data_IF_166494378868
#
_entry.id   IF_166494378868
#
_cell.length_a   1.000
_cell.length_b   1.000
_cell.length_c   1.000
_cell.angle_alpha   90.00
_cell.angle_beta   90.00
_cell.angle_gamma   90.00
#
_symmetry.space_group_name_H-M   'P 1'
#
loop_
_entity.id
_entity.type
_entity.pdbx_description
1 polymer ?
#
# COMPACT_ATOMS: atom_id res chain seq x y z
N UNK A 1 2.29 7.43 -0.61
CA UNK A 1 1.60 7.47 1.37
C UNK A 1 0.23 6.70 0.98
N UNK A 2 -0.56 7.24 0.48
CA UNK A 2 -2.10 6.90 0.34
C UNK A 2 -2.35 5.39 0.14
N UNK A 3 -1.52 4.86 -0.91
CA UNK A 3 -1.60 3.64 -1.17
C UNK A 3 -1.12 2.64 0.01
N UNK A 4 -0.88 2.87 0.69
CA UNK A 4 -0.06 2.04 1.94
C UNK A 4 -1.13 2.47 3.20
N UNK A 5 -2.05 3.44 2.89
CA UNK A 5 -3.02 3.56 4.18
C UNK A 5 -4.22 2.63 3.33
N UNK A 6 -4.44 3.09 2.03
CA UNK A 6 -5.56 2.17 1.69
C UNK A 6 -4.97 0.54 1.72
N UNK A 7 -3.63 -0.28 1.65
CA UNK A 7 -3.73 -1.12 1.70
C UNK A 7 -3.55 -1.66 2.87
N UNK A 8 -3.35 -0.37 4.17
CA UNK A 8 -3.92 -1.53 5.42
C UNK A 8 -5.14 -1.47 5.84
N UNK A 9 -6.19 -0.27 5.62
CA UNK A 9 -7.06 -0.36 5.42
C UNK A 9 -7.68 -1.92 5.05
N UNK A 10 -7.80 -2.20 3.75
CA UNK A 10 -7.71 -3.24 3.52
C UNK A 10 -7.28 -4.60 3.80
N UNK A 11 -6.52 -4.94 4.28
CA UNK A 11 -6.50 -5.68 5.41
C UNK A 11 -6.69 -5.96 6.70
N UNK A 12 -7.14 -4.85 7.40
CA UNK A 12 -8.21 -4.71 8.00
C UNK A 12 -9.48 -4.85 8.11
N UNK A 13 -9.86 -4.66 7.29
CA UNK A 13 -11.20 -5.12 6.42
C UNK A 13 -11.22 -6.71 6.02
N UNK A 14 -10.11 -7.33 5.45
CA UNK A 14 -10.20 -8.70 5.42
C UNK A 14 -9.54 -9.57 6.38
N UNK A 15 -9.81 -8.97 7.58
CA UNK A 15 -9.43 -9.67 8.72
C UNK A 15 -7.90 -9.95 8.93
N UNK A 16 -6.82 -9.42 8.21
CA UNK A 16 -5.59 -9.82 8.28
C UNK A 16 -5.09 -9.17 8.76
N UNK A 17 -4.42 -9.87 10.48
CA UNK A 17 -3.88 -9.05 11.57
C UNK A 17 -2.20 -9.23 11.48
N UNK A 18 -1.59 -9.95 10.68
CA UNK A 18 -0.14 -10.55 10.45
C UNK A 18 0.34 -10.23 9.25
N UNK A 19 0.93 -9.15 9.01
CA UNK A 19 0.85 -8.68 7.12
C UNK A 19 2.18 -8.05 7.19
N UNK A 20 2.80 -8.67 5.63
CA UNK A 20 4.20 -7.78 5.75
C UNK A 20 3.64 -7.10 4.08
N UNK A 21 3.89 -5.77 4.25
CA UNK A 21 3.52 -4.52 3.37
C UNK A 21 4.83 -4.89 2.09
N UNK A 22 4.86 -5.14 0.64
CA UNK A 22 6.29 -4.92 0.30
C UNK A 22 6.28 -3.16 -0.85
N UNK A 23 6.71 -2.79 -0.92
CA UNK A 23 7.11 -1.47 -1.79
C UNK A 23 8.26 -1.40 -2.85
N UNK A 24 8.41 -0.94 -4.16
CA UNK A 24 9.36 -0.66 -4.79
C UNK A 24 9.54 0.73 -4.37
N UNK A 25 9.04 1.76 -3.45
CA UNK A 25 9.65 2.67 -3.00
C UNK A 25 9.99 3.11 -1.61
N UNK A 26 11.76 2.62 -1.92
CA UNK A 26 12.59 2.79 -0.39
C UNK A 26 12.17 4.30 0.04
N UNK A 27 11.99 5.25 -0.34
CA UNK A 27 11.72 6.32 0.31
C UNK A 27 10.56 6.60 1.18
N UNK A 28 9.85 5.98 0.95
CA UNK A 28 8.11 5.35 1.71
C UNK A 28 8.60 4.21 3.18
N UNK A 29 9.51 3.38 2.79
CA UNK A 29 10.11 2.72 4.10
C UNK A 29 10.66 3.56 5.03
N UNK A 30 11.99 4.31 4.33
CA UNK A 30 12.17 5.07 5.50
C UNK A 30 11.54 6.29 6.03
N UNK A 31 10.58 6.85 5.41
CA UNK A 31 9.46 8.04 5.89
C UNK A 31 8.87 7.13 6.81
N UNK A 32 8.46 5.90 7.05
CA UNK A 32 7.73 5.11 7.97
C UNK A 32 9.17 4.72 9.43
N UNK A 33 9.85 4.40 8.89
CA UNK A 33 11.00 3.60 10.02
C UNK A 33 12.17 5.12 10.49
N UNK A 34 12.37 6.28 10.14
CA UNK A 34 12.95 7.40 10.17
C UNK A 34 12.10 8.78 10.49
N UNK A 35 10.92 8.67 10.91
CA UNK A 35 10.11 9.46 11.08
C UNK A 35 10.93 11.12 11.32
N UNK A 36 11.54 11.04 11.94
CA UNK A 36 12.37 12.61 11.97
C UNK A 36 13.06 13.46 11.45
N UNK A 37 13.68 12.31 10.37
CA UNK A 37 14.25 12.77 9.48
C UNK A 37 13.42 13.50 8.01
N UNK A 38 11.76 13.12 8.66
CA UNK A 38 11.22 13.89 7.27
C UNK A 38 9.77 14.89 7.97
N UNK A 39 9.99 15.51 8.94
CA UNK A 39 9.29 16.77 8.82
C UNK A 39 8.27 16.87 8.29
N UNK A 40 8.78 17.06 7.47
CA UNK A 40 7.17 17.42 6.17
C UNK A 40 5.82 16.68 6.60
N UNK A 41 6.27 15.32 6.79
CA UNK A 41 5.17 14.48 6.44
C UNK A 41 4.98 13.77 7.82
N UNK A 42 5.11 14.83 8.91
CA UNK A 42 4.54 15.00 10.21
C UNK A 42 3.38 14.77 10.44
N UNK A 43 2.35 15.05 8.86
CA UNK A 43 0.88 15.44 9.36
C UNK A 43 0.24 13.85 9.09
N UNK A 44 1.17 12.95 8.15
CA UNK A 44 1.21 11.45 8.30
C UNK A 44 1.74 10.91 9.32
N UNK A 45 2.24 11.08 10.39
CA UNK A 45 3.10 10.39 11.19
C UNK A 45 2.19 9.72 11.97
N UNK A 46 0.85 10.27 12.39
CA UNK A 46 -0.77 10.07 12.50
C UNK A 46 -0.89 8.60 12.14
N UNK A 47 -0.67 8.26 10.84
CA UNK A 47 -0.68 6.83 10.37
C UNK A 47 0.45 6.20 11.47
N UNK A 48 -0.31 6.18 12.53
CA UNK A 48 -0.07 4.72 13.64
C UNK A 48 -0.99 3.68 13.23
N UNK A 49 -1.07 3.54 12.28
CA UNK A 49 -1.49 2.17 11.54
C UNK A 49 -1.43 1.06 11.35
N UNK A 50 0.38 0.84 11.71
CA UNK A 50 0.45 -0.54 12.02
C UNK A 50 0.39 -1.39 13.01
N UNK A 51 0.37 -0.19 14.43
CA UNK A 51 0.85 -0.74 15.55
C UNK A 51 -0.54 -1.14 16.48
N UNK A 52 -1.96 -0.37 15.76
CA UNK A 52 -3.13 -0.44 16.57
C UNK A 52 -4.02 -1.17 15.53
N UNK A 53 -3.99 -1.55 14.62
CA UNK A 53 -5.00 -2.18 14.24
C UNK A 53 -3.99 -3.85 13.39
N UNK A 54 -3.10 -4.00 13.94
CA UNK A 54 -2.13 -5.17 13.60
C UNK A 54 -1.32 -5.96 14.69
N UNK A 55 -1.09 -6.92 14.92
CA UNK A 55 -0.61 -7.43 16.07
C UNK A 55 0.77 -7.66 16.01
N UNK A 56 1.46 -7.88 14.15
CA UNK A 56 2.27 -7.54 13.37
C UNK A 56 2.57 -6.82 12.13
N UNK A 57 3.07 -6.08 12.03
CA UNK A 57 3.42 -5.80 10.96
C UNK A 57 4.53 -5.10 10.47
N UNK A 58 4.70 -5.09 9.11
CA UNK A 58 6.32 -4.59 8.30
C UNK A 58 5.87 -4.37 7.24
N UNK A 59 6.88 -3.06 6.99
CA UNK A 59 6.83 -2.93 5.14
C UNK A 59 8.97 -3.03 4.94
N UNK A 60 8.29 -3.59 3.86
CA UNK A 60 9.85 -3.94 3.37
C UNK A 60 9.82 -3.55 1.98
N UNK A 61 11.17 -3.11 1.49
CA UNK A 61 11.40 -2.34 0.17
C UNK A 61 11.76 -3.87 -0.63
N UNK A 62 11.03 -3.76 -2.09
CA UNK A 62 11.48 -5.01 -3.14
C UNK A 62 11.75 -4.14 -3.80
N UNK A 63 12.74 -4.61 -5.30
CA UNK A 63 12.90 -4.22 -6.62
C UNK A 63 11.42 -3.99 -7.46
N UNK A 64 11.68 -3.12 -8.11
CA UNK A 64 10.72 -2.46 -8.97
C UNK A 64 10.16 -3.93 -9.64
N UNK A 65 11.27 -4.59 -10.03
CA UNK A 65 10.95 -6.10 -10.46
C UNK A 65 9.91 -7.02 -10.08
N UNK A 66 9.61 -7.13 -8.82
CA UNK A 66 9.26 -7.52 -7.83
C UNK A 66 7.99 -7.21 -7.40
N UNK A 67 7.66 -5.90 -7.72
CA UNK A 67 6.65 -5.07 -7.39
C UNK A 67 5.38 -4.98 -8.40
N UNK A 68 5.69 -5.66 -9.77
CA UNK A 68 5.14 -5.69 -11.29
C UNK A 68 3.58 -5.44 -11.07
N UNK A 69 3.12 -6.35 -10.27
CA UNK A 69 1.58 -6.49 -9.67
C UNK A 69 0.52 -5.29 -9.22
N UNK A 70 1.41 -4.92 -8.32
CA UNK A 70 0.54 -3.18 -7.83
C UNK A 70 1.13 -1.94 -8.65
N UNK A 71 2.43 -2.24 -9.43
CA UNK A 71 2.81 -0.86 -10.67
C UNK A 71 1.72 -1.35 -11.99
N UNK A 72 1.23 -2.61 -12.07
CA UNK A 72 0.04 -2.29 -13.15
C UNK A 72 -0.88 -2.02 -12.83
N UNK A 73 -1.63 -2.48 -11.03
CA UNK A 73 -3.00 -1.77 -10.55
C UNK A 73 -2.77 0.04 -11.15
N UNK A 74 -1.75 0.27 -10.31
CA UNK A 74 -1.26 1.74 -10.56
C UNK A 74 -1.51 2.35 -11.79
N UNK A 75 -0.98 1.60 -12.81
CA UNK A 75 -0.98 1.86 -14.16
C UNK A 75 -2.51 2.03 -14.75
N UNK A 76 -2.88 0.90 -14.63
CA UNK A 76 -4.63 0.53 -14.85
C UNK A 76 -5.48 1.64 -14.51
N UNK A 77 -5.05 1.94 -12.77
CA UNK A 77 -5.97 2.84 -12.12
C UNK A 77 -6.03 4.07 -12.71
N UNK A 78 -4.84 4.55 -13.31
CA UNK A 78 -4.69 5.83 -13.88
C UNK A 78 -5.17 6.15 -15.16
N UNK A 79 -5.34 5.37 -15.94
CA UNK A 79 -5.74 5.42 -17.41
C UNK A 79 -7.46 5.11 -17.27
N UNK A 80 -8.40 4.67 -16.13
CA UNK A 80 -9.33 5.11 -15.92
C UNK A 80 -10.22 6.65 -15.77
N UNK A 81 -11.03 6.61 -16.45
CA UNK A 81 -11.62 8.46 -16.94
C UNK A 81 -12.67 8.32 -15.62
N UNK A 82 -12.74 7.39 -14.80
CA UNK A 82 -13.90 7.06 -13.60
C UNK A 82 -13.22 6.95 -12.24
N UNK A 83 -13.22 7.33 -11.05
CA UNK A 83 -12.73 6.80 -9.75
C UNK A 83 -13.51 5.28 -9.48
N UNK A 84 -12.32 4.41 -9.65
CA UNK A 84 -12.72 2.83 -9.42
C UNK A 84 -12.16 3.06 -7.61
N UNK A 85 -13.14 2.74 -6.71
CA UNK A 85 -12.69 1.72 -5.54
C UNK A 85 -13.06 0.32 -5.67
N UNK A 86 -11.91 -0.65 -5.46
CA UNK A 86 -12.65 -2.00 -5.36
C UNK A 86 -11.26 -2.41 -4.29
N UNK A 87 -12.27 -3.84 -3.98
CA UNK A 87 -11.24 -4.10 -2.48
C UNK A 87 -11.76 -5.56 -2.75
N UNK A 88 -10.71 -6.63 -2.98
CA UNK A 88 -10.85 -8.05 -2.98
C UNK A 88 -9.70 -8.56 -3.02
N UNK A 89 -9.58 -9.79 -2.03
CA UNK A 89 -8.39 -10.80 -2.22
C UNK A 89 -8.34 -11.78 -3.59
N UNK A 90 -9.37 -11.21 -4.34
CA UNK A 90 -9.27 -11.85 -5.91
C UNK A 90 -8.93 -10.47 -6.62
N UNK A 91 -8.41 -11.05 -7.73
CA UNK A 91 -8.16 -10.13 -8.78
C UNK A 91 -9.60 -9.77 -9.57
N UNK A 92 -9.92 -8.22 -9.78
CA UNK A 92 -11.06 -8.05 -10.51
C UNK A 92 -10.96 -8.04 -11.76
N UNK A 93 -12.09 -8.65 -12.34
CA UNK A 93 -12.47 -9.33 -14.36
C UNK A 93 -11.77 -8.51 -14.87
N UNK A 94 -11.73 -6.74 -14.20
CA UNK A 94 -11.63 -5.65 -15.61
C UNK A 94 -10.18 -5.62 -15.55
N UNK A 95 -9.42 -5.92 -14.60
CA UNK A 95 -7.83 -5.95 -14.42
C UNK A 95 -7.49 -7.49 -15.32
N UNK A 96 -7.79 -8.48 -15.44
CA UNK A 96 -7.24 -9.35 -16.25
C UNK A 96 -7.57 -9.42 -18.02
N UNK A 97 -8.42 -8.06 -18.14
CA UNK A 97 -9.08 -7.47 -19.70
C UNK A 97 -7.65 -6.91 -19.77
N UNK A 98 -7.20 -6.29 -19.15
CA UNK A 98 -6.07 -5.35 -19.02
C UNK A 98 -4.62 -5.39 -19.33
N UNK A 99 -4.25 -7.16 -19.16
CA UNK A 99 -2.99 -7.58 -19.08
C UNK A 99 -2.53 -7.68 -20.96
#
# INVERSE_FOLDING_TARGET
>A
MEALIWAMECMRNLHQFQVTFATDCSQLVKMVSEPEEWPAFESYRDIKLPKTYFTSSTIIHVPRTENQKADSLARCARKQSSFVVHMDAELPVWFAESI
#
